data_IF_487573953073
#
_entry.id   IF_487573953073
#
_cell.length_a   1.000
_cell.length_b   1.000
_cell.length_c   1.000
_cell.angle_alpha   90.00
_cell.angle_beta   90.00
_cell.angle_gamma   90.00
#
_symmetry.space_group_name_H-M   'P 1'
#
loop_
_entity.id
_entity.type
_entity.pdbx_description
1 polymer ?
#
# COMPACT_ATOMS: atom_id res chain seq x y z
N UNK A 1 -5.20 -14.25 13.81
CA UNK A 1 -5.25 -13.19 12.99
C UNK A 1 -5.30 -11.69 13.55
N UNK A 2 -4.17 -10.75 13.48
CA UNK A 2 -4.02 -9.28 13.47
C UNK A 2 -4.68 -8.84 12.92
N UNK A 3 -5.89 -8.21 12.68
CA UNK A 3 -6.63 -7.42 12.14
C UNK A 3 -6.04 -5.73 12.17
N UNK A 4 -6.56 -4.80 11.08
CA UNK A 4 -6.19 -3.65 11.25
C UNK A 4 -7.65 -3.25 11.89
N UNK A 5 -7.74 -1.96 12.13
CA UNK A 5 -8.58 -1.07 12.16
C UNK A 5 -8.66 -0.19 10.76
N UNK A 6 -9.95 0.49 10.44
CA UNK A 6 -9.99 1.76 9.23
C UNK A 6 -9.00 2.49 9.54
N UNK A 7 -8.35 2.94 10.88
CA UNK A 7 -7.76 4.43 10.75
C UNK A 7 -6.12 4.11 10.51
N UNK A 8 -6.18 2.60 11.37
CA UNK A 8 -4.93 2.59 11.10
C UNK A 8 -3.88 2.43 9.60
N UNK A 9 -5.16 1.29 9.10
CA UNK A 9 -4.94 1.12 7.75
C UNK A 9 -4.56 2.50 6.50
N UNK A 10 -5.40 3.60 6.83
CA UNK A 10 -5.10 4.78 6.20
C UNK A 10 -3.70 5.62 6.47
N UNK A 11 -3.66 5.75 7.89
CA UNK A 11 -3.06 5.88 8.32
C UNK A 11 -1.26 5.63 8.13
N UNK A 12 -1.34 4.48 7.87
CA UNK A 12 0.10 3.62 7.28
C UNK A 12 0.05 4.06 5.71
N UNK A 13 -0.93 3.72 5.18
CA UNK A 13 -0.95 4.41 3.41
C UNK A 13 -0.61 5.62 3.17
N UNK A 14 -0.50 6.43 4.00
CA UNK A 14 -0.45 7.89 4.11
C UNK A 14 1.59 8.16 4.48
N UNK A 15 1.41 7.40 5.09
CA UNK A 15 3.30 7.08 4.92
C UNK A 15 3.74 6.43 3.81
N UNK A 16 2.96 5.26 3.82
CA UNK A 16 3.61 4.77 2.35
C UNK A 16 3.51 5.90 1.71
N UNK A 17 2.64 6.52 1.23
CA UNK A 17 2.47 7.54 -0.05
C UNK A 17 3.75 8.79 0.29
N UNK A 18 3.82 9.03 1.13
CA UNK A 18 5.23 10.02 1.64
C UNK A 18 5.88 9.71 0.95
N UNK A 19 6.32 8.02 1.79
CA UNK A 19 8.02 7.17 0.97
C UNK A 19 7.72 7.29 -0.31
N UNK A 20 7.15 7.38 -0.65
CA UNK A 20 6.75 7.18 -2.50
C UNK A 20 7.06 8.72 -3.10
N UNK A 21 6.67 9.57 -2.47
CA UNK A 21 7.23 10.98 -3.18
C UNK A 21 8.70 11.30 -2.42
N UNK A 22 8.91 11.09 -1.36
CA UNK A 22 10.16 11.19 -0.79
C UNK A 22 11.29 10.52 -1.57
N UNK A 23 10.99 9.39 -2.05
CA UNK A 23 11.95 8.54 -3.42
C UNK A 23 11.99 9.05 -4.76
N UNK A 24 13.49 8.80 -4.80
CA UNK A 24 13.70 9.76 -6.29
C UNK A 24 13.28 9.25 -7.09
N UNK A 25 12.77 9.87 -8.13
CA UNK A 25 11.97 9.44 -9.66
C UNK A 25 13.00 8.13 -10.36
N UNK A 26 12.50 7.16 -10.13
CA UNK A 26 12.70 5.53 -10.41
C UNK A 26 11.94 5.04 -11.19
N UNK A 27 12.07 3.83 -11.63
CA UNK A 27 10.80 2.89 -11.97
C UNK A 27 10.85 2.26 -10.59
N UNK A 28 9.35 1.70 -10.15
CA UNK A 28 9.05 1.50 -9.21
C UNK A 28 9.12 -0.72 -9.20
N UNK A 29 9.91 -1.04 -8.11
CA UNK A 29 10.34 -2.35 -7.87
C UNK A 29 9.61 -3.04 -7.04
N UNK A 30 9.62 -4.22 -7.19
CA UNK A 30 9.08 -5.05 -6.30
C UNK A 30 9.45 -5.61 -4.56
N UNK A 31 10.72 -4.66 -5.13
CA UNK A 31 11.49 -4.87 -3.82
C UNK A 31 11.56 -3.77 -2.65
N UNK A 32 11.52 -2.40 -3.65
CA UNK A 32 11.38 -0.86 -3.46
C UNK A 32 9.76 -0.86 -2.31
N UNK A 33 8.83 -1.34 -3.13
CA UNK A 33 7.48 -1.50 -2.72
C UNK A 33 7.10 -2.35 -1.57
N UNK A 34 8.06 -3.99 -1.12
CA UNK A 34 7.70 -4.64 -0.26
C UNK A 34 8.39 -3.68 0.98
N UNK A 35 9.79 -3.02 0.99
CA UNK A 35 10.69 -2.26 1.55
C UNK A 35 9.65 -1.57 2.62
N UNK A 36 9.13 -0.26 1.74
CA UNK A 36 8.17 0.74 2.05
C UNK A 36 7.38 0.05 3.05
N UNK A 37 6.62 -0.97 2.87
CA UNK A 37 5.52 -1.29 3.61
C UNK A 37 6.26 -1.61 4.53
N UNK A 38 7.11 -2.78 4.59
CA UNK A 38 8.08 -3.40 5.52
C UNK A 38 8.19 -2.04 6.54
N UNK A 39 8.66 -1.11 6.33
CA UNK A 39 9.40 0.06 7.06
C UNK A 39 8.38 0.73 7.93
N UNK A 40 7.01 0.36 7.07
CA UNK A 40 5.71 1.36 8.04
C UNK A 40 4.88 0.49 8.60
N UNK A 41 5.51 -0.70 9.14
CA UNK A 41 4.48 -1.50 10.18
C UNK A 41 3.47 -2.47 9.75
N UNK A 42 3.32 -2.53 8.20
CA UNK A 42 2.26 -3.13 7.52
C UNK A 42 2.54 -4.99 7.86
N UNK A 43 1.52 -5.27 8.62
CA UNK A 43 1.86 -6.85 8.54
C UNK A 43 2.25 -7.64 7.56
N UNK A 44 2.90 -8.67 6.98
CA UNK A 44 3.63 -9.67 6.77
C UNK A 44 2.39 -10.28 5.65
N UNK A 45 1.22 -10.93 6.68
CA UNK A 45 0.17 -11.45 6.09
C UNK A 45 -0.57 -10.80 5.19
N UNK A 46 -0.71 -9.12 5.37
CA UNK A 46 -1.25 -8.16 4.85
C UNK A 46 -0.91 -8.49 3.54
N UNK A 47 0.64 -7.89 3.35
CA UNK A 47 1.84 -7.84 2.51
C UNK A 47 1.39 -9.25 1.24
N UNK A 48 1.60 -10.49 1.98
CA UNK A 48 1.61 -11.38 0.94
C UNK A 48 0.04 -11.83 0.35
N UNK A 49 -0.69 -11.39 1.21
CA UNK A 49 -2.25 -11.81 0.88
C UNK A 49 -2.59 -10.55 0.00
N UNK A 50 -1.76 -8.97 -0.51
CA UNK A 50 -2.59 -8.08 -1.26
C UNK A 50 -1.45 -7.74 -2.55
N UNK A 51 -0.22 -7.68 -2.19
CA UNK A 51 1.20 -7.47 -2.24
C UNK A 51 1.20 -7.86 -4.13
N UNK A 52 0.55 -8.74 -4.25
CA UNK A 52 0.12 -9.07 -6.20
C UNK A 52 -0.92 -8.01 -6.80
N UNK A 53 -1.91 -8.00 -5.47
CA UNK A 53 -2.35 -6.64 -6.36
C UNK A 53 -2.10 -5.01 -6.38
N UNK A 54 -1.35 -4.79 -5.02
CA UNK A 54 -0.36 -3.88 -5.29
C UNK A 54 0.66 -3.57 -6.27
N UNK A 55 1.15 -4.88 -6.46
CA UNK A 55 2.44 -4.83 -7.59
C UNK A 55 1.80 -4.52 -9.47
N UNK A 56 0.15 -5.31 -8.98
CA UNK A 56 -0.29 -5.02 -10.68
C UNK A 56 -0.62 -3.92 -10.63
N UNK A 57 -0.66 -3.01 -9.81
CA UNK A 57 -1.03 -1.77 -10.07
C UNK A 57 -0.17 -0.53 -9.92
N UNK A 58 1.37 -0.69 -9.70
CA UNK A 58 3.24 -0.04 -9.98
C UNK A 58 3.72 -0.31 -10.82
N UNK A 59 3.42 -1.99 -10.97
CA UNK A 59 4.27 -2.46 -11.79
C UNK A 59 4.91 -1.77 -13.20
N UNK A 60 5.70 -1.48 -13.29
CA UNK A 60 6.29 -0.70 -14.58
C UNK A 60 5.81 0.89 -14.24
N UNK A 61 5.30 1.22 -13.25
CA UNK A 61 5.21 3.08 -13.33
C UNK A 61 6.60 3.75 -12.94
N UNK A 62 6.74 5.17 -12.87
CA UNK A 62 7.33 5.76 -12.32
C UNK A 62 7.02 6.49 -10.71
N UNK A 63 7.82 6.24 -10.06
CA UNK A 63 7.65 6.93 -8.94
C UNK A 63 6.60 8.33 -9.10
N UNK A 64 6.70 9.48 -10.04
CA UNK A 64 6.37 10.39 -10.57
C UNK A 64 5.32 10.04 -11.12
N UNK A 65 4.49 8.83 -11.15
CA UNK A 65 3.15 8.65 -11.69
C UNK A 65 2.19 8.22 -10.52
N UNK A 66 2.79 8.23 -9.06
CA UNK A 66 1.96 7.78 -8.51
C UNK A 66 1.98 9.33 -7.51
N UNK A 67 1.19 10.00 -7.82
CA UNK A 67 0.82 11.10 -7.43
C UNK A 67 -0.26 10.89 -6.24
N UNK A 68 -0.52 11.62 -5.07
CA UNK A 68 -1.10 11.67 -4.07
C UNK A 68 -2.57 10.82 -4.35
N UNK A 69 -3.51 11.98 -5.51
CA UNK A 69 -4.53 11.41 -5.78
C UNK A 69 -4.15 10.07 -7.04
N UNK A 70 -3.51 9.21 -7.53
CA UNK A 70 -3.48 8.34 -7.96
C UNK A 70 -2.98 7.33 -6.71
N UNK A 71 -2.36 7.82 -6.33
CA UNK A 71 -2.43 6.69 -4.90
C UNK A 71 -3.67 6.64 -3.59
N UNK A 72 -4.21 7.61 -3.41
CA UNK A 72 -5.88 7.46 -2.65
C UNK A 72 -6.61 6.55 -3.37
N UNK A 73 -6.81 6.42 -5.11
CA UNK A 73 -7.48 5.79 -5.14
C UNK A 73 -7.34 4.04 -5.45
N UNK A 74 -5.66 3.94 -5.17
CA UNK A 74 -5.05 2.37 -5.20
C UNK A 74 -5.32 2.21 -3.75
N UNK A 75 -5.07 3.34 -2.92
CA UNK A 75 -5.07 3.37 -1.29
C UNK A 75 -6.87 2.11 -1.14
N UNK A 76 -7.50 2.97 -1.60
CA UNK A 76 -8.66 2.75 -1.40
C UNK A 76 -9.41 0.77 -2.59
N UNK A 77 -8.90 1.10 -3.09
CA UNK A 77 -9.41 -0.07 -4.35
C UNK A 77 -8.35 -1.53 -3.38
N UNK A 78 -7.25 -1.63 -2.34
CA UNK A 78 -6.33 -2.52 -1.60
C UNK A 78 -7.68 -2.57 -0.60
N UNK A 79 -8.18 -1.16 0.10
CA UNK A 79 -9.14 -1.32 1.87
C UNK A 79 -9.76 -2.28 0.79
N UNK A 80 -10.75 -1.96 -0.09
CA UNK A 80 -11.86 -2.96 -0.62
C UNK A 80 -12.05 -4.12 -0.43
N UNK A 81 -10.66 -4.52 -1.31
CA UNK A 81 -10.38 -6.12 -1.37
C UNK A 81 -9.89 -6.50 -0.09
N UNK A 82 -9.12 -6.06 0.82
CA UNK A 82 -8.62 -6.31 2.12
C UNK A 82 -10.13 -6.74 3.31
N UNK A 83 -10.64 -5.80 3.44
CA UNK A 83 -11.77 -5.50 3.86
C UNK A 83 -12.66 -6.49 3.66
N UNK A 84 -13.00 -7.49 2.49
CA UNK A 84 -13.83 -8.60 1.92
C UNK A 84 -12.78 -9.36 2.40
N UNK A 85 -11.78 -9.75 2.28
CA UNK A 85 -11.20 -10.79 2.82
C UNK A 85 -10.89 -10.69 4.79
N UNK A 86 -11.67 -10.09 4.99
CA UNK A 86 -11.50 -9.95 6.46
C UNK A 86 -10.44 -9.35 7.46
N UNK A 87 -9.53 -9.23 6.66
CA UNK A 87 -8.31 -8.16 6.98
C UNK A 87 -8.45 -7.14 7.65
N UNK A 88 -9.08 -6.16 7.32
CA UNK A 88 -9.97 -4.64 7.85
C UNK A 88 -11.03 -5.14 8.77
N UNK A 89 -11.18 -4.28 9.75
CA UNK A 89 -12.31 -4.34 10.91
C UNK A 89 -13.11 -3.08 10.46
N UNK A 90 -14.17 -3.26 10.16
CA UNK A 90 -15.38 -1.50 10.21
C UNK A 90 -15.21 -0.53 11.20
N UNK A 91 -14.63 -0.53 12.65
CA UNK A 91 -14.54 0.23 14.02
C UNK A 91 -14.07 1.41 13.66
#
# INVERSE_FOLDING_TARGET
>A
MVKFTKEEYYSKWEAVSKKFEETPDSTVTRDQVRGILEENDVPAEFIDSHFGAVMDYVDGKHVSELDEETMKGFVHEIFVSAKEAGLIEDS
#
